data_IF_087112361660
#
_entry.id   IF_087112361660
#
_cell.length_a   1.000
_cell.length_b   1.000
_cell.length_c   1.000
_cell.angle_alpha   90.00
_cell.angle_beta   90.00
_cell.angle_gamma   90.00
#
_symmetry.space_group_name_H-M   'P 1'
#
loop_
_entity.id
_entity.type
_entity.pdbx_description
1 polymer ?
#
# COMPACT_ATOMS: atom_id res chain seq x y z
N UNK A 1 -20.53 -9.26 -17.82
CA UNK A 1 -19.91 -9.89 -17.75
C UNK A 1 -18.71 -9.33 -18.71
N UNK A 2 -17.51 -8.82 -16.91
CA UNK A 2 -16.44 -8.32 -17.64
C UNK A 2 -15.66 -9.52 -17.46
N UNK A 3 -14.48 -9.19 -18.69
CA UNK A 3 -13.08 -10.25 -19.26
C UNK A 3 -12.09 -9.27 -18.82
N UNK A 4 -11.40 -9.98 -17.83
CA UNK A 4 -9.95 -9.55 -17.20
C UNK A 4 -8.53 -10.51 -17.56
N UNK A 5 -7.50 -9.58 -17.59
CA UNK A 5 -6.08 -10.42 -17.55
C UNK A 5 -6.44 -11.78 -16.40
N UNK A 6 -5.71 -12.67 -16.91
CA UNK A 6 -5.68 -13.73 -15.84
C UNK A 6 -4.65 -13.83 -14.64
N UNK A 7 -4.27 -13.31 -13.32
CA UNK A 7 -3.37 -13.47 -12.44
C UNK A 7 -3.87 -14.56 -11.64
N UNK A 8 -2.62 -15.16 -10.97
CA UNK A 8 -2.51 -16.05 -10.25
C UNK A 8 -3.62 -15.91 -9.19
N UNK A 9 -3.41 -14.57 -8.25
CA UNK A 9 -4.02 -14.80 -6.76
C UNK A 9 -3.36 -13.44 -6.02
N UNK A 10 -4.57 -12.28 -5.27
CA UNK A 10 -4.19 -11.50 -4.54
C UNK A 10 -3.20 -11.20 -3.99
N UNK A 11 -2.19 -10.59 -3.24
CA UNK A 11 -0.67 -10.51 -2.57
C UNK A 11 -1.05 -10.70 -1.11
N UNK A 12 -2.14 -10.65 -0.77
CA UNK A 12 -2.58 -10.83 0.81
C UNK A 12 -2.42 -12.81 0.30
N UNK A 13 -3.05 -13.21 -0.21
CA UNK A 13 -2.57 -14.74 -0.12
C UNK A 13 -0.94 -15.50 0.09
N UNK A 14 -0.44 -14.60 -0.81
CA UNK A 14 1.06 -14.59 -0.63
C UNK A 14 1.72 -14.43 0.99
N UNK A 15 1.05 -13.20 1.14
CA UNK A 15 1.55 -12.51 3.03
C UNK A 15 1.39 -13.68 3.51
N UNK A 16 -0.20 -14.48 3.73
CA UNK A 16 -0.68 -14.99 4.64
C UNK A 16 -0.06 -16.52 4.76
N UNK A 17 0.31 -16.89 3.67
CA UNK A 17 1.00 -17.97 3.11
C UNK A 17 2.63 -18.38 4.00
N UNK A 18 3.34 -17.05 3.71
CA UNK A 18 4.48 -16.32 4.56
C UNK A 18 4.50 -16.48 5.84
N UNK A 19 3.79 -15.62 6.36
CA UNK A 19 3.30 -15.39 7.54
C UNK A 19 2.93 -16.62 8.46
N UNK A 20 1.91 -17.68 7.80
CA UNK A 20 2.41 -19.25 8.18
C UNK A 20 3.20 -20.18 8.71
N UNK A 21 4.11 -19.98 7.66
CA UNK A 21 5.39 -20.65 7.42
C UNK A 21 6.60 -19.66 8.33
N UNK A 22 6.43 -18.54 9.05
CA UNK A 22 7.08 -17.58 9.88
C UNK A 22 8.08 -17.26 9.23
N UNK A 23 7.78 -17.01 7.64
CA UNK A 23 8.98 -16.14 7.16
C UNK A 23 7.92 -14.63 6.22
N UNK A 24 8.85 -13.84 6.15
CA UNK A 24 8.67 -12.59 5.24
C UNK A 24 9.48 -12.68 3.97
N UNK A 25 8.75 -11.50 3.16
CA UNK A 25 8.82 -11.49 1.56
C UNK A 25 10.01 -11.04 1.83
N UNK A 26 11.12 -11.64 0.48
CA UNK A 26 12.84 -10.92 0.57
C UNK A 26 12.51 -9.47 0.02
N UNK A 27 13.07 -8.59 0.72
CA UNK A 27 13.35 -7.50 0.23
C UNK A 27 13.29 -6.65 -1.29
N UNK A 28 14.18 -7.52 -2.08
CA UNK A 28 13.75 -7.28 -3.33
C UNK A 28 12.28 -7.13 -3.95
N UNK A 29 11.58 -8.38 -3.58
CA UNK A 29 10.20 -8.39 -3.45
C UNK A 29 9.35 -7.38 -2.95
N UNK A 30 9.57 -6.98 -1.97
CA UNK A 30 9.30 -6.00 -0.97
C UNK A 30 8.77 -4.53 -1.54
N UNK A 31 10.04 -4.07 -1.93
CA UNK A 31 10.37 -3.14 -2.73
C UNK A 31 9.83 -2.85 -3.95
N UNK A 32 10.28 -3.80 -4.92
CA UNK A 32 9.65 -4.50 -6.69
C UNK A 32 8.09 -4.06 -6.67
N UNK A 33 7.58 -4.43 -5.83
CA UNK A 33 5.71 -4.27 -5.16
C UNK A 33 5.51 -3.10 -4.91
N UNK A 34 6.39 -2.49 -4.10
CA UNK A 34 5.87 -1.50 -3.95
C UNK A 34 6.12 -0.09 -4.92
N UNK A 35 7.14 -0.71 -5.42
CA UNK A 35 6.83 0.46 -7.03
C UNK A 35 6.26 0.45 -7.60
N UNK A 36 5.96 -0.94 -8.06
CA UNK A 36 4.70 -1.39 -9.10
C UNK A 36 3.31 -0.62 -8.87
N UNK A 37 2.55 -0.96 -7.46
CA UNK A 37 1.61 -0.32 -7.32
C UNK A 37 1.65 1.12 -6.98
N UNK A 38 2.91 1.62 -6.40
CA UNK A 38 3.07 3.36 -6.28
C UNK A 38 3.13 3.85 -8.30
N UNK A 39 3.43 3.21 -8.78
CA UNK A 39 3.54 3.69 -10.27
C UNK A 39 2.14 3.29 -10.86
N UNK A 40 1.16 2.87 -10.55
CA UNK A 40 0.26 2.34 -10.73
C UNK A 40 -1.12 3.09 -10.20
N UNK A 41 -0.93 3.93 -8.54
CA UNK A 41 -1.44 5.23 -8.07
C UNK A 41 -1.02 6.28 -9.26
N UNK A 42 -0.21 6.17 -9.58
CA UNK A 42 0.19 7.78 -10.08
C UNK A 42 -0.03 8.29 -11.43
N UNK A 43 -0.01 6.70 -12.48
CA UNK A 43 -0.92 6.39 -13.28
C UNK A 43 -2.37 7.10 -13.40
N UNK A 44 -3.32 6.38 -12.12
CA UNK A 44 -4.68 6.24 -12.21
C UNK A 44 -5.03 7.90 -11.47
N UNK A 45 -4.25 8.47 -10.76
CA UNK A 45 -4.20 9.64 -10.40
C UNK A 45 -4.74 10.87 -11.31
N UNK A 46 -3.63 10.58 -12.37
CA UNK A 46 -2.99 11.67 -13.64
C UNK A 46 -4.34 11.32 -14.52
N UNK A 47 -5.47 10.47 -13.85
CA UNK A 47 -6.08 10.44 -15.06
C UNK A 47 -7.92 10.51 -14.11
N UNK A 48 -7.42 10.90 -12.78
CA UNK A 48 -9.04 11.99 -12.23
C UNK A 48 -8.99 10.40 -11.34
N UNK A 49 -8.92 9.33 -11.15
CA UNK A 49 -9.06 7.88 -10.55
C UNK A 49 -8.25 8.11 -9.15
N UNK A 50 -9.36 7.79 -8.06
CA UNK A 50 -8.69 6.99 -6.80
C UNK A 50 -9.71 5.83 -6.53
N UNK A 51 -8.45 5.04 -6.51
CA UNK A 51 -9.12 3.73 -5.91
C UNK A 51 -9.71 3.71 -4.98
N UNK A 52 -9.60 3.77 -3.60
CA UNK A 52 -10.17 4.37 -2.42
C UNK A 52 -10.03 3.10 -1.65
N UNK A 53 -10.02 1.93 -2.18
CA UNK A 53 -9.97 0.80 -1.41
C UNK A 53 -8.58 -0.06 -1.53
N UNK A 54 -7.48 0.58 -0.91
CA UNK A 54 -6.41 0.26 -1.39
C UNK A 54 -5.69 -0.85 -0.38
N UNK A 55 -5.78 -2.05 -0.60
CA UNK A 55 -4.82 -3.22 0.86
C UNK A 55 -4.48 -4.25 -0.60
N UNK A 56 -3.56 -5.22 0.50
CA UNK A 56 -2.97 -6.54 -0.47
C UNK A 56 -4.73 -7.27 -0.87
N UNK A 57 -5.44 -7.21 -0.80
CA UNK A 57 -6.27 -7.90 -1.47
C UNK A 57 -6.91 -7.47 -2.71
N UNK A 58 -7.02 -6.24 -3.12
CA UNK A 58 -6.99 -5.81 -4.46
C UNK A 58 -5.48 -5.43 -5.11
N UNK A 59 -4.47 -6.07 -4.48
CA UNK A 59 -3.18 -6.08 -5.39
C UNK A 59 -2.99 -7.47 -5.79
N UNK A 60 -2.70 -8.13 -7.21
CA UNK A 60 -3.14 -9.73 -7.83
C UNK A 60 -1.59 -9.76 -8.25
N UNK A 61 -1.52 -10.88 -7.97
CA UNK A 61 0.07 -11.38 -8.05
C UNK A 61 0.14 -12.17 -10.30
N UNK A 62 0.85 -11.52 -11.10
CA UNK A 62 1.42 -12.69 -11.97
C UNK A 62 2.34 -13.66 -11.84
N UNK A 63 2.43 -14.45 -12.98
CA UNK A 63 3.30 -16.01 -12.88
C UNK A 63 4.74 -14.76 -13.02
N UNK A 64 5.20 -13.87 -13.13
CA UNK A 64 6.32 -13.69 -13.30
C UNK A 64 6.83 -12.49 -11.78
N UNK A 65 5.96 -12.65 -10.82
CA UNK A 65 6.28 -11.99 -9.32
C UNK A 65 6.05 -10.84 -9.32
N UNK A 66 5.36 -10.13 -10.36
CA UNK A 66 4.81 -8.45 -10.37
C UNK A 66 3.65 -8.82 -9.92
N UNK A 67 3.10 -7.14 -9.41
CA UNK A 67 1.58 -6.99 -9.01
C UNK A 67 0.72 -6.12 -9.93
N UNK A 68 -0.11 -6.08 -9.54
CA UNK A 68 -0.94 -5.53 -10.58
C UNK A 68 -2.08 -5.08 -9.48
N UNK A 69 -2.76 -3.49 -9.50
CA UNK A 69 -3.59 -3.18 -8.51
C UNK A 69 -4.74 -3.70 -9.83
N UNK A 70 -5.76 -3.32 -8.74
CA UNK A 70 -7.13 -4.37 -9.81
C UNK A 70 -8.21 -3.78 -8.89
N UNK A 71 -9.38 -4.12 -8.77
CA UNK A 71 -10.72 -3.57 -8.71
C UNK A 71 -11.21 -2.25 -7.82
N UNK A 72 -11.80 -1.50 -9.30
CA UNK A 72 -11.98 -0.57 -9.27
C UNK A 72 -13.25 0.21 -9.14
N UNK A 73 -14.41 -1.20 -8.70
CA UNK A 73 -15.54 -0.99 -8.96
C UNK A 73 -16.24 0.00 -7.87
N UNK A 74 -15.57 0.13 -6.76
CA UNK A 74 -15.82 1.39 -5.93
C UNK A 74 -15.53 2.69 -5.86
N UNK A 75 -14.39 2.95 -7.14
CA UNK A 75 -13.76 3.88 -6.82
C UNK A 75 -14.19 4.98 -7.76
N UNK A 76 -13.40 6.58 -7.27
CA UNK A 76 -13.83 7.64 -7.40
C UNK A 76 -13.38 7.88 -8.32
N UNK A 77 -14.32 8.61 -9.50
CA UNK A 77 -13.69 9.04 -11.16
C UNK A 77 -14.07 10.80 -10.63
N UNK A 78 -13.43 11.41 -11.40
CA UNK A 78 -13.44 12.73 -11.52
C UNK A 78 -14.02 13.40 -10.32
N UNK A 79 -13.67 12.75 -8.64
CA UNK A 79 -13.97 13.70 -7.84
C UNK A 79 -15.42 13.11 -7.39
N UNK A 80 -16.08 11.99 -8.43
CA UNK A 80 -17.75 11.17 -7.89
C UNK A 80 -17.37 10.64 -6.50
N UNK A 81 -18.32 10.61 -5.87
CA UNK A 81 -18.85 9.99 -4.45
C UNK A 81 -18.34 8.59 -4.53
N UNK A 82 -17.56 7.84 -3.41
CA UNK A 82 -17.14 6.11 -3.71
C UNK A 82 -17.98 5.78 -3.45
N UNK A 83 -18.47 4.09 -4.19
CA UNK A 83 -19.26 3.22 -3.72
C UNK A 83 -18.95 2.45 -3.11
N UNK A 84 -17.49 2.42 -2.07
CA UNK A 84 -16.94 1.80 -1.22
C UNK A 84 -16.17 2.53 0.34
N UNK A 85 -15.91 2.02 1.22
CA UNK A 85 -15.18 2.96 2.08
C UNK A 85 -13.91 1.78 2.25
N UNK A 86 -12.98 2.54 2.45
CA UNK A 86 -11.70 1.92 3.50
C UNK A 86 -11.25 1.64 4.39
N UNK A 87 -10.73 0.49 4.55
CA UNK A 87 -10.52 -0.65 5.86
C UNK A 87 -9.84 0.54 6.70
N UNK A 88 -10.44 0.25 7.91
CA UNK A 88 -9.75 0.99 9.11
C UNK A 88 -8.21 0.72 9.36
N UNK A 89 -7.86 0.12 9.11
CA UNK A 89 -6.28 -0.06 9.32
C UNK A 89 -5.41 0.88 7.99
N UNK A 90 -6.24 0.97 7.02
CA UNK A 90 -5.78 2.09 5.83
C UNK A 90 -6.44 3.33 6.04
N UNK A 91 -7.39 4.06 6.69
CA UNK A 91 -7.87 5.17 7.02
C UNK A 91 -7.30 5.72 8.06
N UNK A 92 -7.26 7.13 7.38
CA UNK A 92 -7.11 8.04 9.26
C UNK A 92 -8.03 8.76 9.53
N UNK A 93 -8.76 8.18 10.63
CA UNK A 93 -9.92 8.96 11.08
C UNK A 93 -10.60 10.27 10.77
N UNK A 94 -9.71 11.54 10.82
CA UNK A 94 -9.33 13.03 9.95
C UNK A 94 -9.96 13.17 8.75
N UNK A 95 -9.95 12.27 7.94
CA UNK A 95 -10.28 11.72 6.50
C UNK A 95 -11.52 11.46 6.46
N UNK A 96 -12.14 12.44 5.22
CA UNK A 96 -13.63 12.06 4.64
C UNK A 96 -13.44 11.09 3.61
N UNK A 97 -14.08 9.80 4.12
CA UNK A 97 -14.60 8.26 3.86
C UNK A 97 -15.56 8.59 2.22
N UNK A 98 -16.34 9.76 1.95
CA UNK A 98 -17.04 10.38 0.88
C UNK A 98 -16.29 10.65 -0.07
N UNK A 99 -15.31 11.91 0.02
CA UNK A 99 -14.25 12.99 -0.14
C UNK A 99 -12.53 12.60 -0.28
N UNK A 100 -12.21 11.51 -1.28
CA UNK A 100 -11.12 10.92 -0.96
C UNK A 100 -9.98 11.62 -1.71
N UNK A 101 -9.38 12.03 -1.28
CA UNK A 101 -7.99 12.77 -1.47
C UNK A 101 -6.37 11.84 -2.34
N UNK A 102 -5.68 12.37 -3.13
CA UNK A 102 -4.27 12.13 -2.90
C UNK A 102 -3.82 11.69 -1.42
N UNK A 103 -4.00 12.36 -0.75
CA UNK A 103 -3.36 12.35 0.77
C UNK A 103 -4.11 10.95 1.52
N UNK A 104 -5.23 10.52 0.90
CA UNK A 104 -5.92 9.55 1.46
C UNK A 104 -5.85 7.84 0.81
N UNK A 105 -5.65 8.51 -0.01
CA UNK A 105 -5.08 6.81 -0.69
C UNK A 105 -3.66 6.81 -0.52
N UNK A 106 -2.63 7.85 -0.70
CA UNK A 106 -0.99 7.87 -0.22
C UNK A 106 -0.99 7.47 1.43
N UNK A 107 -1.99 7.53 2.13
CA UNK A 107 -2.15 7.03 3.64
C UNK A 107 -2.36 5.69 3.72
N UNK A 108 -3.55 5.06 2.69
CA UNK A 108 -3.26 3.87 2.75
C UNK A 108 -2.59 2.95 1.67
N UNK A 109 -1.92 3.61 1.04
CA UNK A 109 -0.86 2.97 0.08
C UNK A 109 0.40 2.20 1.52
N UNK A 110 0.54 3.51 2.11
CA UNK A 110 1.83 3.55 3.55
C UNK A 110 1.17 2.13 4.65
N UNK A 111 -0.15 2.08 4.90
CA UNK A 111 -0.68 0.64 5.12
C UNK A 111 -0.57 -0.48 4.56
N UNK A 112 -0.65 -0.57 3.21
CA UNK A 112 -0.46 -1.58 2.52
C UNK A 112 0.98 -1.84 2.15
N UNK A 113 2.22 -0.73 2.04
CA UNK A 113 3.41 -1.36 2.45
C UNK A 113 3.94 -1.62 3.93
N UNK A 114 3.46 -1.37 4.82
CA UNK A 114 3.76 -1.75 6.29
C UNK A 114 3.21 -3.39 6.14
N UNK A 115 2.00 -3.78 5.62
CA UNK A 115 1.66 -4.86 5.59
C UNK A 115 2.33 -5.66 5.08
N UNK A 116 2.53 -5.64 3.57
CA UNK A 116 3.59 -5.84 2.38
C UNK A 116 4.80 -6.85 3.06
N UNK A 117 5.55 -5.52 4.29
CA UNK A 117 6.71 -6.66 4.50
C UNK A 117 6.70 -7.01 5.75
N UNK A 118 5.73 -6.51 6.60
CA UNK A 118 6.30 -6.97 8.09
C UNK A 118 4.60 -8.18 7.81
N UNK A 119 3.94 -8.49 7.06
CA UNK A 119 2.99 -9.88 6.78
C UNK A 119 1.66 -9.37 7.56
N UNK A 120 1.75 -8.34 8.43
CA UNK A 120 0.87 -8.02 9.15
C UNK A 120 0.22 -6.22 8.75
N UNK A 121 -1.07 -6.56 9.02
CA UNK A 121 -2.14 -4.97 9.35
C UNK A 121 -1.48 -4.22 10.02
N UNK A 122 -1.34 -2.68 10.09
CA UNK A 122 -0.81 -1.82 11.14
C UNK A 122 -1.72 -1.76 11.97
N UNK A 123 -1.30 -2.34 13.44
CA UNK A 123 -2.31 -2.53 14.76
C UNK A 123 -3.01 -4.14 14.63
N UNK A 124 -2.92 -4.78 14.04
CA UNK A 124 -3.45 -6.32 14.16
C UNK A 124 -3.79 -6.59 14.94
N UNK A 125 -3.28 -6.38 16.14
CA UNK A 125 -3.61 -7.02 17.60
C UNK A 125 -4.39 -5.92 18.29
N UNK A 126 -4.62 -4.72 17.89
CA UNK A 126 -5.75 -3.86 18.32
C UNK A 126 -7.15 -4.03 18.38
N UNK A 127 -7.96 -3.56 18.85
CA UNK A 127 -9.27 -3.39 18.16
C UNK A 127 -9.51 -2.26 17.81
N UNK A 128 -10.65 -1.99 17.18
CA UNK A 128 -11.15 -0.69 15.83
C UNK A 128 -11.20 0.61 17.10
N UNK A 129 -11.41 0.54 18.08
CA UNK A 129 -11.35 1.97 19.05
C UNK A 129 -9.81 2.34 19.27
N UNK A 130 -9.26 1.40 19.96
CA UNK A 130 -7.39 1.20 20.23
C UNK A 130 -7.06 1.87 19.26
N UNK A 131 -7.49 1.47 17.76
CA UNK A 131 -6.69 1.57 16.55
C UNK A 131 -7.17 3.47 15.76
N UNK A 132 -8.31 3.80 16.19
CA UNK A 132 -8.66 4.93 15.75
C UNK A 132 -8.16 5.72 16.74
N UNK A 133 -8.06 5.21 18.21
CA UNK A 133 -7.25 6.73 18.85
C UNK A 133 -5.89 6.69 18.82
N UNK A 134 -5.23 5.55 18.52
CA UNK A 134 -4.02 6.03 18.08
C UNK A 134 -3.70 6.58 16.28
N UNK A 135 -4.82 6.76 15.51
CA UNK A 135 -4.46 6.96 14.50
C UNK A 135 -5.04 8.35 14.15
N UNK A 136 -5.99 8.85 15.22
CA UNK A 136 -6.61 10.31 15.66
C UNK A 136 -4.96 10.69 15.85
N UNK A 137 -4.20 9.72 17.24
CA UNK A 137 -2.92 10.73 18.04
C UNK A 137 -2.34 10.73 16.46
N UNK A 138 -2.35 10.62 15.83
CA UNK A 138 -1.00 10.33 14.90
C UNK A 138 0.40 9.81 15.18
N UNK A 139 0.21 8.79 16.23
CA UNK A 139 0.38 7.25 16.45
C UNK A 139 0.32 6.80 15.58
N UNK A 140 1.39 5.71 15.08
CA UNK A 140 1.76 4.93 14.15
C UNK A 140 2.21 4.05 14.69
N UNK A 141 2.93 2.55 13.92
CA UNK A 141 3.82 1.29 14.24
C UNK A 141 5.10 1.98 14.15
N UNK A 142 5.91 0.91 15.08
CA UNK A 142 7.63 1.51 14.93
C UNK A 142 7.97 0.80 13.37
N UNK A 143 8.68 1.80 12.56
CA UNK A 143 8.90 1.04 11.18
C UNK A 143 10.55 1.36 11.14
N UNK A 144 11.54 1.82 11.96
CA UNK A 144 12.73 2.00 11.82
C UNK A 144 13.50 0.92 11.88
N UNK A 145 13.43 -0.65 11.58
CA UNK A 145 13.45 -1.98 11.05
C UNK A 145 13.43 -2.37 9.72
N UNK A 146 12.27 -1.35 9.41
CA UNK A 146 11.59 -2.01 7.47
C UNK A 146 12.39 -1.10 6.53
N UNK A 147 12.46 -1.74 5.61
CA UNK A 147 13.35 -1.35 4.78
C UNK A 147 12.66 -0.15 4.03
N UNK A 148 11.25 -0.01 3.43
CA UNK A 148 10.40 0.72 3.46
C UNK A 148 9.69 2.12 4.43
N UNK A 149 10.65 1.87 5.64
CA UNK A 149 10.37 2.19 7.00
C UNK A 149 10.08 3.78 6.92
N UNK A 150 10.87 4.57 6.35
CA UNK A 150 11.04 6.20 5.86
C UNK A 150 9.64 5.98 5.31
N UNK A 151 9.50 5.39 4.11
CA UNK A 151 8.11 5.60 3.28
C UNK A 151 7.15 5.43 3.61
N UNK A 152 6.93 4.89 4.20
CA UNK A 152 5.64 4.41 4.85
C UNK A 152 5.24 5.74 6.01
N UNK A 153 6.15 5.89 6.75
CA UNK A 153 6.41 6.92 8.31
C UNK A 153 5.73 8.19 6.87
N UNK A 154 6.02 9.10 5.91
CA UNK A 154 6.12 9.85 4.98
C UNK A 154 4.88 9.77 4.62
N UNK A 155 4.33 8.57 3.99
CA UNK A 155 2.87 8.13 3.68
C UNK A 155 2.00 8.58 4.83
N UNK A 156 1.86 8.28 6.49
CA UNK A 156 1.10 8.42 7.14
C UNK A 156 1.24 9.80 7.86
N UNK A 157 2.26 10.27 7.51
CA UNK A 157 2.51 11.73 7.69
C UNK A 157 2.20 12.98 7.30
N UNK A 158 1.84 12.26 5.62
CA UNK A 158 1.27 13.31 4.77
C UNK A 158 2.48 14.66 4.63
N UNK A 159 3.73 13.90 3.99
CA UNK A 159 5.08 14.04 3.77
C UNK A 159 5.17 14.10 2.21
N UNK A 160 4.12 13.01 1.27
CA UNK A 160 4.42 13.43 0.13
C UNK A 160 3.26 14.20 -0.52
N UNK A 161 3.68 14.98 -1.32
CA UNK A 161 2.35 15.99 -1.85
C UNK A 161 1.77 15.09 -3.30
N UNK A 162 2.20 13.73 -3.84
CA UNK A 162 1.68 13.06 -4.80
C UNK A 162 2.74 11.71 -5.04
N UNK A 163 2.26 10.89 -5.84
CA UNK A 163 2.66 9.72 -6.25
C UNK A 163 4.02 9.40 -6.33
N UNK A 164 4.78 10.59 -7.40
CA UNK A 164 5.82 10.77 -7.86
C UNK A 164 6.76 11.55 -7.06
N UNK A 165 7.01 11.56 -5.87
CA UNK A 165 8.07 11.68 -4.71
C UNK A 165 7.95 10.41 -3.67
N UNK A 166 7.13 10.04 -3.40
CA UNK A 166 7.34 8.25 -3.12
C UNK A 166 7.68 7.35 -4.14
N UNK A 167 7.43 7.23 -5.01
CA UNK A 167 8.23 7.03 -6.48
C UNK A 167 9.97 6.97 -6.26
N UNK A 168 9.94 8.26 -6.00
CA UNK A 168 11.49 8.77 -6.30
C UNK A 168 12.25 8.06 -4.89
N UNK A 169 11.37 8.01 -4.04
CA UNK A 169 12.25 7.28 -2.77
C UNK A 169 12.29 5.75 -2.45
N UNK A 170 11.62 5.31 -3.35
CA UNK A 170 11.21 3.51 -3.09
C UNK A 170 12.10 3.58 -4.82
N UNK A 171 12.69 3.68 -6.00
CA UNK A 171 13.51 4.09 -6.29
C UNK A 171 15.19 3.97 -5.98
N UNK A 172 15.23 4.93 -5.42
CA UNK A 172 16.77 5.10 -4.28
C UNK A 172 16.48 3.81 -3.80
N UNK A 173 15.54 3.40 -2.42
CA UNK A 173 15.74 2.37 -2.33
C UNK A 173 16.11 1.33 -3.01
N UNK A 174 15.45 0.44 -3.97
CA UNK A 174 15.88 -0.20 -4.86
C UNK A 174 17.35 0.00 -5.63
N UNK A 175 17.75 1.11 -5.62
CA UNK A 175 18.89 1.27 -6.27
C UNK A 175 20.44 0.64 -5.41
N UNK A 176 19.87 1.08 -3.90
CA UNK A 176 21.04 0.62 -2.85
C UNK A 176 20.65 -1.02 -2.72
N UNK A 177 19.78 -1.52 -2.64
CA UNK A 177 19.63 -3.32 -2.83
C UNK A 177 20.05 -3.92 -4.11
N UNK A 178 20.36 -3.20 -5.21
CA UNK A 178 20.83 -3.77 -6.50
C UNK A 178 22.39 -3.64 -6.58
N UNK A 179 22.94 -2.53 -5.62
CA UNK A 179 24.47 -2.74 -5.23
C UNK A 179 24.40 -3.82 -4.23
N UNK A 180 24.39 -3.84 -2.95
CA UNK A 180 24.32 -4.57 -2.20
C UNK A 180 24.69 -6.34 -2.48
N UNK A 181 23.54 -6.16 -3.09
CA UNK A 181 23.96 -7.88 -4.09
C UNK A 181 25.07 -8.21 -5.01
N UNK A 182 25.46 -7.03 -5.63
CA UNK A 182 26.22 -7.01 -6.75
C UNK A 182 28.11 -6.90 -5.68
N UNK A 183 27.95 -6.68 -4.51
CA UNK A 183 28.91 -6.32 -3.79
C UNK A 183 29.31 -7.68 -2.72
N UNK A 184 28.35 -8.36 -2.36
CA UNK A 184 28.33 -10.24 -1.91
C UNK A 184 29.12 -11.06 -2.42
#
# INVERSE_FOLDING_TARGET
MIILERLQYPLRQRLLDLRKSQHRPASHDVVRWALQVAEALQHIHSHGVKQVDIGTYNVMLDWDENVKLSDFAGSSIDDSEPTVAPSAHSTHPRLSVTQPSVYSELFAFGSLLYEMETTFEAYHDKNDGELEELFESDQYPETGNLILGEVIRKCWMAQYADASELIADIRSLQTHLKYDVSTA
#
